data_IF_527529463321
#
_entry.id   IF_527529463321
#
_cell.length_a   1.000
_cell.length_b   1.000
_cell.length_c   1.000
_cell.angle_alpha   90.00
_cell.angle_beta   90.00
_cell.angle_gamma   90.00
#
_symmetry.space_group_name_H-M   'P 1'
#
loop_
_entity.id
_entity.type
_entity.pdbx_description
1 polymer ?
#
# COMPACT_ATOMS: atom_id res chain seq x y z
N UNK A 1 4.62 3.53 -10.33
CA UNK A 1 3.02 3.51 -10.06
C UNK A 1 2.31 2.45 -10.49
N UNK A 2 2.15 1.36 -9.45
CA UNK A 2 1.55 0.12 -9.66
C UNK A 2 0.21 0.57 -9.71
N UNK A 3 -0.90 1.57 -9.32
CA UNK A 3 -2.52 1.41 -9.35
C UNK A 3 -2.48 1.76 -10.94
N UNK A 4 -2.02 2.95 -11.45
CA UNK A 4 -2.19 3.17 -13.09
C UNK A 4 -1.81 1.95 -14.13
N UNK A 5 -0.88 0.89 -13.43
CA UNK A 5 -0.45 -0.03 -14.61
C UNK A 5 -1.51 -0.94 -14.70
N UNK A 6 -2.39 -1.28 -13.70
CA UNK A 6 -3.17 -2.38 -13.36
C UNK A 6 -4.84 -1.78 -13.93
N UNK A 7 -5.25 -0.56 -13.74
CA UNK A 7 -5.94 0.24 -14.45
C UNK A 7 -5.56 0.20 -15.57
N UNK A 8 -4.41 0.87 -16.19
CA UNK A 8 -4.28 0.82 -18.16
C UNK A 8 -4.54 -0.66 -18.30
N UNK A 9 -3.99 -2.06 -18.31
CA UNK A 9 -4.21 -3.50 -18.22
C UNK A 9 -5.85 -3.19 -18.46
N UNK A 10 -6.86 -3.08 -17.22
CA UNK A 10 -7.94 -3.07 -17.11
C UNK A 10 -8.70 -2.70 -18.59
N UNK A 11 -8.25 -1.22 -18.94
CA UNK A 11 -8.80 -0.55 -19.84
C UNK A 11 -8.79 -0.80 -20.88
N UNK A 12 -7.71 -1.69 -21.23
CA UNK A 12 -7.07 -2.54 -22.51
C UNK A 12 -7.55 -3.31 -22.79
N UNK A 13 -8.13 -4.11 -21.82
CA UNK A 13 -9.11 -5.28 -21.79
C UNK A 13 -10.21 -5.28 -22.09
N UNK A 14 -11.10 -3.75 -21.55
CA UNK A 14 -12.21 -3.34 -21.94
C UNK A 14 -12.37 -2.60 -22.44
N UNK A 15 -11.84 -2.25 -23.68
CA UNK A 15 -12.05 -0.98 -24.43
C UNK A 15 -13.20 0.02 -24.79
N UNK A 16 -14.48 -0.47 -25.02
CA UNK A 16 -15.45 0.00 -25.24
C UNK A 16 -16.64 0.33 -23.67
N UNK A 17 -15.99 -0.81 -22.59
CA UNK A 17 -16.56 -0.72 -21.45
C UNK A 17 -16.04 -0.09 -20.38
N UNK A 18 -15.78 0.74 -19.90
CA UNK A 18 -15.30 1.28 -18.61
C UNK A 18 -15.65 1.26 -17.24
N UNK A 19 -17.07 0.63 -17.27
CA UNK A 19 -18.04 -0.26 -15.96
C UNK A 19 -17.39 -0.83 -15.57
N UNK A 20 -17.41 -2.08 -16.89
CA UNK A 20 -16.70 -3.54 -16.78
C UNK A 20 -14.61 -3.06 -16.28
N UNK A 21 -14.08 -2.26 -16.98
CA UNK A 21 -12.99 -1.99 -16.79
C UNK A 21 -12.39 -1.76 -14.98
N UNK A 22 -13.37 -0.77 -14.59
CA UNK A 22 -13.02 -0.48 -12.94
C UNK A 22 -13.64 -1.34 -12.29
N UNK A 23 -14.96 -2.11 -12.21
CA UNK A 23 -14.89 -3.28 -11.98
C UNK A 23 -14.09 -4.13 -11.39
N UNK A 24 -13.53 -5.07 -12.80
CA UNK A 24 -12.29 -5.44 -12.59
C UNK A 24 -10.97 -4.96 -11.96
N UNK A 25 -10.81 -4.25 -12.36
CA UNK A 25 -9.64 -3.31 -11.52
C UNK A 25 -9.83 -3.00 -9.79
N UNK A 26 -10.86 -2.66 -9.05
CA UNK A 26 -11.27 -2.71 -8.08
C UNK A 26 -11.46 -3.77 -7.28
N UNK A 27 -11.82 -4.93 -7.70
CA UNK A 27 -11.96 -6.16 -7.20
C UNK A 27 -10.92 -6.40 -7.08
N UNK A 28 -9.52 -6.19 -7.73
CA UNK A 28 -8.04 -6.51 -7.29
C UNK A 28 -7.89 -5.71 -6.21
N UNK A 29 -8.22 -4.50 -6.64
CA UNK A 29 -7.28 -3.10 -5.77
C UNK A 29 -7.67 -3.25 -4.40
N UNK A 30 -9.31 -3.15 -4.01
CA UNK A 30 -9.61 -3.05 -2.88
C UNK A 30 -9.40 -4.05 -1.48
N UNK A 31 -8.89 -5.47 -1.74
CA UNK A 31 -8.40 -6.37 -0.71
C UNK A 31 -7.35 -5.59 -0.43
N UNK A 32 -6.49 -5.49 -1.96
CA UNK A 32 -4.83 -5.12 -1.10
C UNK A 32 -4.47 -3.53 -0.45
N UNK A 33 -5.79 -2.68 -0.48
CA UNK A 33 -5.84 -1.23 -0.28
C UNK A 33 -6.15 -1.43 1.31
N UNK A 34 -7.33 -2.26 1.33
CA UNK A 34 -7.52 -2.20 3.14
C UNK A 34 -6.64 -2.57 4.19
N UNK A 35 -5.70 -4.17 3.56
CA UNK A 35 -4.34 -4.44 3.75
C UNK A 35 -3.33 -3.56 4.36
N UNK A 36 -3.43 -2.64 3.46
CA UNK A 36 -2.41 -1.40 3.60
C UNK A 36 -2.92 -0.75 4.75
N UNK A 37 -4.41 -0.27 4.28
CA UNK A 37 -4.62 0.40 5.35
C UNK A 37 -4.48 -0.01 6.68
N UNK A 38 -4.73 -1.16 7.14
CA UNK A 38 -4.65 -1.23 8.50
C UNK A 38 -3.41 -1.44 8.95
N UNK A 39 -2.61 -2.03 8.09
CA UNK A 39 -0.75 -2.21 8.29
C UNK A 39 -0.58 -0.62 8.90
N UNK A 40 -1.16 0.46 8.01
CA UNK A 40 -0.58 1.85 8.30
C UNK A 40 -1.07 1.96 9.11
N UNK A 41 -2.76 2.33 9.70
CA UNK A 41 -2.88 2.81 10.94
C UNK A 41 -2.15 2.03 11.98
N UNK A 42 -1.83 0.79 12.35
CA UNK A 42 -0.63 0.33 13.19
C UNK A 42 0.03 0.76 13.65
N UNK A 43 0.67 0.98 11.97
CA UNK A 43 2.31 1.67 12.34
C UNK A 43 2.60 2.94 12.32
N UNK A 44 1.34 3.69 12.21
CA UNK A 44 0.88 5.09 12.72
C UNK A 44 0.61 5.56 14.30
N UNK A 45 -0.22 4.22 14.71
CA UNK A 45 -0.01 4.40 16.18
C UNK A 45 1.09 4.18 16.88
N UNK A 46 2.19 3.26 16.51
CA UNK A 46 3.41 3.21 17.42
C UNK A 46 4.52 4.00 16.81
N UNK A 47 4.39 4.63 15.75
CA UNK A 47 5.89 5.42 15.39
C UNK A 47 5.25 6.50 14.63
N UNK A 48 4.06 7.33 15.12
CA UNK A 48 4.09 8.70 14.64
C UNK A 48 3.05 9.01 15.89
N UNK A 49 2.19 8.60 16.45
CA UNK A 49 1.56 9.03 17.40
C UNK A 49 0.96 8.75 18.78
N UNK A 50 2.29 7.80 19.03
CA UNK A 50 2.17 7.44 20.88
C UNK A 50 3.00 8.49 21.46
N UNK A 51 2.82 8.42 22.63
CA UNK A 51 3.34 9.13 23.68
C UNK A 51 5.17 9.05 23.58
N UNK A 52 5.50 8.33 22.65
CA UNK A 52 7.29 8.70 22.86
C UNK A 52 7.25 9.34 21.17
N UNK A 53 6.76 9.99 20.59
CA UNK A 53 6.53 10.10 18.97
C UNK A 53 7.70 11.43 19.68
N UNK A 54 8.39 12.06 18.07
CA UNK A 54 9.01 11.37 17.00
C UNK A 54 10.35 9.95 17.22
N UNK A 55 10.50 9.34 18.34
CA UNK A 55 11.55 8.09 18.99
C UNK A 55 11.05 6.93 18.44
N UNK A 56 9.81 6.58 17.74
CA UNK A 56 9.39 5.54 17.10
C UNK A 56 9.84 5.52 16.00
N UNK A 57 9.92 6.31 14.96
CA UNK A 57 9.55 6.98 13.52
C UNK A 57 11.26 7.26 13.58
N UNK A 58 11.81 7.88 14.43
CA UNK A 58 13.27 7.48 14.27
C UNK A 58 13.96 6.35 14.27
N UNK A 59 13.40 5.51 15.06
CA UNK A 59 14.39 4.19 15.30
C UNK A 59 14.31 3.22 13.71
N UNK A 60 12.99 3.30 13.63
CA UNK A 60 12.95 2.94 12.10
C UNK A 60 14.18 2.90 10.97
N UNK A 61 13.53 4.27 11.12
CA UNK A 61 14.54 5.01 9.67
C UNK A 61 16.42 4.69 10.09
N UNK A 62 16.32 4.31 11.51
CA UNK A 62 18.19 4.29 11.81
C UNK A 62 18.22 2.52 11.63
N UNK A 63 17.85 2.38 12.30
CA UNK A 63 17.54 0.77 11.88
C UNK A 63 18.11 -0.22 10.73
N UNK A 64 19.57 -0.91 10.97
CA UNK A 64 20.00 -1.27 9.50
C UNK A 64 19.27 -3.04 9.35
N UNK A 65 18.34 -2.85 10.37
CA UNK A 65 17.49 -4.50 9.82
C UNK A 65 16.46 -4.20 8.77
N UNK A 66 16.02 -3.05 8.40
CA UNK A 66 15.16 -3.36 6.88
C UNK A 66 15.74 -3.95 6.27
N UNK A 67 17.03 -3.00 5.58
CA UNK A 67 17.77 -3.80 4.55
C UNK A 67 17.90 -5.13 4.43
N UNK A 68 17.86 -5.75 5.65
CA UNK A 68 18.23 -7.14 5.37
C UNK A 68 17.39 -7.84 5.09
N UNK A 69 15.94 -7.53 5.31
CA UNK A 69 14.60 -8.48 5.30
C UNK A 69 13.95 -9.09 4.09
N UNK A 70 14.38 -7.67 3.28
CA UNK A 70 13.65 -8.01 1.71
C UNK A 70 14.72 -7.94 0.52
N UNK A 71 15.94 -8.85 1.13
CA UNK A 71 17.00 -9.76 0.39
C UNK A 71 17.70 -10.81 0.71
N UNK A 72 16.16 -11.82 1.43
CA UNK A 72 15.96 -13.04 0.94
C UNK A 72 14.43 -13.56 0.68
#
# INVERSE_FOLDING_TARGET
MFDGAELGKAIAAYPDDVKAALSAYEEALFPRSEAAATMTHQNHEVFCFDDRAPFGLIDILVQKKWFLRELK
#
